data_IF_274826923543
#
_entry.id   IF_274826923543
#
_cell.length_a   1.000
_cell.length_b   1.000
_cell.length_c   1.000
_cell.angle_alpha   90.00
_cell.angle_beta   90.00
_cell.angle_gamma   90.00
#
_symmetry.space_group_name_H-M   'P 1'
#
loop_
_entity.id
_entity.type
_entity.pdbx_description
1 polymer ?
#
# COMPACT_ATOMS: atom_id res chain seq x y z
N UNK A 1 11.97 12.12 -9.38
CA UNK A 1 12.12 13.73 -8.78
C UNK A 1 13.00 14.11 -8.35
N UNK A 2 13.17 13.78 -6.77
CA UNK A 2 14.71 14.87 -6.55
C UNK A 2 15.58 14.72 -7.07
N UNK A 3 16.29 13.49 -7.26
CA UNK A 3 17.67 12.99 -8.33
C UNK A 3 17.40 13.46 -9.79
N UNK A 4 15.95 13.56 -10.48
CA UNK A 4 16.22 14.43 -11.86
C UNK A 4 15.86 16.03 -11.61
N UNK A 5 15.38 16.40 -10.52
CA UNK A 5 15.19 18.21 -10.66
C UNK A 5 16.68 18.64 -10.49
N UNK A 6 16.88 17.73 -9.32
CA UNK A 6 17.79 18.75 -8.70
C UNK A 6 19.35 18.10 -8.76
N UNK A 7 19.66 16.97 -9.69
CA UNK A 7 20.95 15.85 -9.64
C UNK A 7 21.02 15.04 -8.57
N UNK A 8 22.15 14.45 -8.61
CA UNK A 8 22.77 13.32 -7.78
C UNK A 8 23.83 13.99 -6.56
N UNK A 9 24.20 15.17 -6.92
CA UNK A 9 25.36 15.83 -5.98
C UNK A 9 24.76 16.32 -5.08
N UNK A 10 23.73 16.85 -4.94
CA UNK A 10 23.24 17.63 -3.48
C UNK A 10 22.06 16.64 -2.92
N UNK A 11 21.50 15.56 -3.77
CA UNK A 11 20.47 14.50 -3.07
C UNK A 11 20.13 14.25 -1.76
N UNK A 12 21.35 13.92 -0.89
CA UNK A 12 21.19 13.89 0.52
C UNK A 12 21.02 14.74 1.24
N UNK A 13 21.44 16.24 0.34
CA UNK A 13 21.28 17.41 1.36
C UNK A 13 19.76 17.83 1.05
N UNK A 14 19.28 17.67 -0.46
CA UNK A 14 17.65 17.96 -0.45
C UNK A 14 16.90 16.96 0.35
N UNK A 15 17.10 15.91 0.93
CA UNK A 15 16.58 14.95 1.46
C UNK A 15 16.34 15.35 2.86
N UNK A 16 17.96 15.19 3.38
CA UNK A 16 17.97 15.95 4.85
C UNK A 16 16.93 17.35 5.00
N UNK A 17 17.45 18.55 4.04
CA UNK A 17 16.27 19.89 3.89
C UNK A 17 15.07 19.57 4.21
N UNK A 18 14.10 17.91 3.52
CA UNK A 18 12.87 18.19 2.94
C UNK A 18 12.37 17.54 4.57
N UNK A 19 13.38 16.15 5.20
CA UNK A 19 13.03 15.96 6.03
C UNK A 19 13.12 16.67 7.62
N UNK A 20 13.91 17.61 7.50
CA UNK A 20 14.14 18.99 8.64
C UNK A 20 12.88 19.97 8.49
N UNK A 21 12.10 20.21 7.49
CA UNK A 21 11.21 20.95 7.09
C UNK A 21 9.64 19.91 7.66
N UNK A 22 10.02 18.90 7.23
CA UNK A 22 8.70 18.54 7.61
C UNK A 22 8.44 17.80 9.33
N UNK A 23 10.01 18.05 9.64
CA UNK A 23 10.42 17.31 11.05
C UNK A 23 10.19 15.81 11.31
N UNK A 24 10.78 15.09 10.59
CA UNK A 24 10.46 13.77 10.06
C UNK A 24 11.24 12.83 9.01
N UNK A 25 11.44 11.64 9.54
CA UNK A 25 12.28 11.00 8.40
C UNK A 25 11.06 10.70 7.01
N UNK A 26 11.33 10.91 5.54
CA UNK A 26 10.73 11.41 4.84
C UNK A 26 9.18 9.79 4.44
N UNK A 27 10.37 8.39 5.01
CA UNK A 27 9.31 6.96 4.91
C UNK A 27 8.62 7.24 5.80
N UNK A 28 8.87 7.85 7.08
CA UNK A 28 7.62 7.47 7.91
C UNK A 28 6.82 8.34 8.04
N UNK A 29 7.12 9.22 7.27
CA UNK A 29 5.99 10.36 6.88
C UNK A 29 4.87 9.83 6.03
N UNK A 30 5.48 9.14 4.23
CA UNK A 30 4.68 8.79 3.68
C UNK A 30 3.66 7.28 3.99
N UNK A 31 4.51 6.31 5.39
CA UNK A 31 3.49 5.39 5.64
C UNK A 31 2.92 5.67 6.57
N UNK A 32 2.55 7.14 7.65
CA UNK A 32 1.81 7.69 8.37
C UNK A 32 0.88 8.65 8.38
N UNK A 33 1.09 9.32 8.07
CA UNK A 33 0.46 10.83 7.96
C UNK A 33 0.16 11.48 6.48
N UNK A 34 1.03 10.98 5.44
CA UNK A 34 0.90 11.57 4.13
C UNK A 34 -0.38 11.73 4.06
N UNK A 35 -1.17 10.33 3.61
CA UNK A 35 -2.36 10.19 3.05
C UNK A 35 -3.26 11.37 4.23
N UNK A 36 -3.34 11.37 5.22
CA UNK A 36 -4.30 12.25 5.74
C UNK A 36 -4.42 13.27 5.83
N UNK A 37 -3.05 13.63 5.37
CA UNK A 37 -2.77 15.52 5.27
C UNK A 37 -2.83 15.53 3.77
N UNK A 38 -2.87 14.64 2.94
CA UNK A 38 -3.16 14.72 1.94
C UNK A 38 -4.98 14.76 1.28
N UNK A 39 -5.33 14.02 2.57
CA UNK A 39 -7.29 14.35 2.13
C UNK A 39 -7.34 15.83 3.07
N UNK A 40 -6.36 15.92 3.53
CA UNK A 40 -7.21 17.53 4.20
C UNK A 40 -6.74 18.27 3.66
N UNK A 41 -5.57 18.30 2.81
CA UNK A 41 -5.43 19.97 1.07
C UNK A 41 -6.18 19.66 0.45
N UNK A 42 -6.79 18.20 0.13
CA UNK A 42 -7.34 18.62 -1.35
C UNK A 42 -8.75 18.28 -0.51
N UNK A 43 -9.12 19.33 0.33
CA UNK A 43 -10.46 18.92 1.27
C UNK A 43 -11.71 17.83 0.67
N UNK A 44 -10.93 16.90 1.05
CA UNK A 44 -11.54 15.26 1.10
C UNK A 44 -11.99 15.13 -0.26
N UNK A 45 -11.35 15.23 -1.48
CA UNK A 45 -11.12 15.28 -2.78
C UNK A 45 -9.77 14.93 -3.66
N UNK A 46 -9.33 13.80 -2.71
CA UNK A 46 -7.65 14.06 -2.78
C UNK A 46 -7.45 13.32 -4.04
N UNK A 47 -6.04 13.48 -4.65
CA UNK A 47 -5.95 13.35 -6.33
C UNK A 47 -5.10 12.19 -6.39
N UNK A 48 -4.26 11.46 -5.28
CA UNK A 48 -4.02 10.09 -4.45
C UNK A 48 -4.80 9.57 -3.93
N UNK A 49 -4.87 8.42 -4.68
CA UNK A 49 -5.86 7.74 -4.14
C UNK A 49 -5.11 6.44 -3.30
N UNK A 50 -5.55 5.57 -2.43
CA UNK A 50 -4.71 4.79 -1.92
C UNK A 50 -6.12 3.24 -1.49
N UNK A 51 -5.40 2.43 -2.26
CA UNK A 51 -5.78 1.01 -2.10
C UNK A 51 -5.44 0.83 -1.11
N UNK A 52 -6.48 0.28 -0.29
CA UNK A 52 -5.91 -0.26 1.44
C UNK A 52 -7.10 -1.63 1.48
N UNK A 53 -6.04 -2.86 1.67
CA UNK A 53 -6.89 -4.08 2.30
C UNK A 53 -7.03 -3.50 3.76
N UNK A 54 -8.60 -4.37 4.16
CA UNK A 54 -9.48 -3.95 5.54
C UNK A 54 -8.31 -3.53 6.71
N UNK A 55 -7.38 -4.32 6.82
CA UNK A 55 -6.79 -4.14 8.26
C UNK A 55 -4.98 -3.35 7.84
N UNK A 56 -5.50 -2.62 6.43
CA UNK A 56 -4.32 -2.12 5.56
C UNK A 56 -3.01 -2.99 5.46
N UNK A 57 -2.46 -4.20 5.86
CA UNK A 57 -1.52 -4.79 5.67
C UNK A 57 -1.17 -4.76 4.82
N UNK A 58 -1.95 -4.15 3.41
CA UNK A 58 -1.30 -4.06 1.85
C UNK A 58 -2.04 -2.67 1.46
N UNK A 59 -1.47 -1.32 1.23
CA UNK A 59 -1.42 -0.91 0.68
C UNK A 59 -0.92 0.11 -0.63
N UNK A 60 -1.38 0.73 -1.16
CA UNK A 60 -1.04 0.79 -2.83
C UNK A 60 -1.53 2.49 -2.89
N UNK A 61 -0.71 3.32 -3.18
CA UNK A 61 -0.81 4.93 -3.40
C UNK A 61 -0.78 4.82 -5.40
N UNK A 62 -1.93 5.44 -5.90
CA UNK A 62 -2.17 5.72 -6.80
C UNK A 62 -2.21 7.05 -7.51
N UNK A 63 -1.92 7.76 -8.62
CA UNK A 63 -1.94 9.10 -9.03
C UNK A 63 -3.36 9.20 -9.91
N UNK A 64 -4.81 9.83 -9.63
CA UNK A 64 -5.83 9.63 -10.14
C UNK A 64 -5.73 10.08 -11.83
N UNK A 65 -5.14 11.07 -11.66
CA UNK A 65 -5.07 11.73 -13.62
C UNK A 65 -3.67 10.91 -14.00
N UNK A 66 -3.53 10.06 -13.49
CA UNK A 66 -2.49 8.86 -14.40
C UNK A 66 -3.11 7.22 -14.17
N UNK A 67 -4.39 7.26 -14.07
CA UNK A 67 -5.21 6.30 -13.98
C UNK A 67 -5.82 5.64 -14.93
N UNK A 68 -5.41 4.48 -15.57
CA UNK A 68 -5.67 4.00 -16.80
C UNK A 68 -6.38 2.09 -16.34
N UNK A 69 -7.21 1.89 -17.46
CA UNK A 69 -8.01 0.81 -17.47
C UNK A 69 -7.18 -0.65 -16.93
N UNK A 70 -5.93 -0.87 -16.83
CA UNK A 70 -5.33 -1.74 -16.77
C UNK A 70 -4.26 -1.30 -14.97
N UNK A 71 -4.42 -0.38 -14.28
CA UNK A 71 -4.07 0.18 -13.01
C UNK A 71 -4.47 -1.26 -11.92
N UNK A 72 -5.56 -1.73 -12.21
CA UNK A 72 -5.84 -2.73 -11.29
C UNK A 72 -5.31 -3.61 -11.40
N UNK A 73 -5.31 -4.50 -13.26
CA UNK A 73 -4.12 -5.63 -13.54
C UNK A 73 -2.67 -5.11 -13.07
N UNK A 74 -2.35 -3.98 -13.16
CA UNK A 74 -0.62 -3.69 -12.49
C UNK A 74 -0.85 -3.79 -10.86
N UNK A 75 -1.94 -3.63 -10.48
CA UNK A 75 -1.99 -3.71 -8.69
C UNK A 75 -2.23 -4.84 -8.51
N UNK A 76 -2.87 -5.25 -8.60
CA UNK A 76 -2.99 -7.48 -8.81
C UNK A 76 -1.53 -7.87 -8.77
N UNK A 77 -1.32 -8.00 -10.24
CA UNK A 77 0.00 -9.06 -10.32
C UNK A 77 1.39 -8.14 -10.31
N UNK A 78 1.47 -6.56 -10.56
CA UNK A 78 2.81 -6.26 -9.74
C UNK A 78 3.35 -5.87 -8.43
N UNK A 79 2.03 -5.95 -7.85
CA UNK A 79 2.30 -5.44 -6.53
C UNK A 79 1.67 -6.46 -5.08
N UNK A 80 0.39 -6.97 -5.22
CA UNK A 80 -0.22 -7.33 -4.46
C UNK A 80 0.08 -9.24 -4.94
N UNK A 81 0.19 -9.50 -5.80
CA UNK A 81 0.95 -10.66 -5.61
C UNK A 81 2.09 -11.38 -5.72
N UNK A 82 3.36 -10.15 -6.07
CA UNK A 82 4.42 -10.09 -5.24
C UNK A 82 4.62 -9.97 -4.11
N UNK A 83 3.82 -9.30 -3.61
CA UNK A 83 3.80 -9.32 -1.75
C UNK A 83 3.54 -10.50 -1.33
N UNK A 84 2.49 -10.58 -1.52
CA UNK A 84 2.14 -12.43 -1.27
C UNK A 84 2.94 -13.35 -1.23
N UNK A 85 4.12 -13.25 -2.70
CA UNK A 85 5.59 -14.80 -2.63
C UNK A 85 6.18 -14.03 -1.62
N UNK A 86 6.56 -12.96 -1.07
CA UNK A 86 7.43 -12.44 -0.77
C UNK A 86 7.29 -12.56 1.03
N UNK A 87 5.94 -12.28 1.05
CA UNK A 87 5.25 -13.31 2.60
C UNK A 87 5.50 -14.78 2.77
N UNK A 88 5.21 -15.38 2.07
CA UNK A 88 4.93 -16.90 1.39
C UNK A 88 6.91 -17.05 1.75
N UNK A 89 7.64 -16.54 1.09
CA UNK A 89 9.35 -16.78 1.20
C UNK A 89 9.36 -16.73 2.81
N UNK A 90 9.01 -15.28 3.30
CA UNK A 90 9.63 -14.90 4.52
C UNK A 90 9.22 -16.02 5.68
N UNK A 91 7.92 -16.30 5.44
CA UNK A 91 7.29 -17.59 6.40
C UNK A 91 7.76 -18.72 6.36
N UNK A 92 8.20 -19.29 5.38
CA UNK A 92 9.29 -20.69 4.66
C UNK A 92 10.45 -20.34 5.61
N UNK A 93 11.18 -19.32 5.72
CA UNK A 93 12.49 -19.06 6.34
C UNK A 93 12.27 -18.90 8.14
N UNK A 94 10.97 -18.38 8.17
CA UNK A 94 11.12 -18.71 9.80
C UNK A 94 10.56 -19.81 10.34
N UNK A 95 10.25 -20.75 8.89
CA UNK A 95 9.56 -21.89 9.81
C UNK A 95 10.93 -23.24 9.73
N UNK A 96 11.59 -22.99 8.93
CA UNK A 96 13.19 -23.46 8.76
C UNK A 96 13.95 -23.07 10.15
N UNK A 97 13.87 -21.98 10.32
CA UNK A 97 14.49 -21.30 11.86
C UNK A 97 13.56 -22.06 13.37
N UNK A 98 12.28 -22.35 13.08
CA UNK A 98 11.66 -22.79 14.40
C UNK A 98 12.01 -24.27 14.49
N UNK A 99 12.23 -25.03 13.38
CA UNK A 99 12.28 -26.37 13.62
C UNK A 99 13.90 -26.77 13.61
N UNK A 100 14.87 -26.00 13.44
CA UNK A 100 16.34 -26.01 12.89
C UNK A 100 17.06 -26.47 14.38
N UNK A 101 17.78 -27.65 14.90
CA UNK A 101 18.60 -28.05 15.75
C UNK A 101 19.54 -26.79 16.82
N UNK A 102 20.09 -25.94 15.49
CA UNK A 102 21.10 -25.20 16.37
C UNK A 102 20.74 -23.58 16.34
N UNK A 103 18.91 -23.84 15.98
CA UNK A 103 18.54 -22.53 16.83
C UNK A 103 17.92 -22.35 18.26
N UNK A 104 18.40 -21.15 18.90
CA UNK A 104 18.02 -21.10 20.15
C UNK A 104 16.84 -21.15 20.48
N UNK A 105 16.35 -21.76 21.68
CA UNK A 105 14.56 -21.49 22.47
C UNK A 105 14.05 -20.17 22.07
N UNK A 106 14.43 -19.01 22.36
CA UNK A 106 13.97 -17.80 21.90
C UNK A 106 14.16 -17.19 20.22
N UNK A 107 15.18 -18.08 19.57
CA UNK A 107 14.86 -17.53 18.52
C UNK A 107 13.71 -18.70 17.73
N UNK A 108 13.34 -19.52 18.44
CA UNK A 108 12.40 -20.52 17.94
C UNK A 108 11.04 -19.99 18.19
N UNK A 109 10.97 -19.51 19.28
CA UNK A 109 9.22 -18.84 19.82
C UNK A 109 9.44 -17.47 18.98
N UNK A 110 10.43 -16.78 18.71
CA UNK A 110 10.17 -15.58 17.98
C UNK A 110 10.00 -16.02 16.78
N UNK A 111 10.14 -16.90 15.85
CA UNK A 111 10.16 -17.17 14.47
C UNK A 111 8.40 -17.86 14.95
N UNK A 112 8.12 -18.69 15.51
CA UNK A 112 6.75 -19.04 15.82
C UNK A 112 5.75 -17.66 15.64
N UNK A 113 5.91 -17.05 16.50
CA UNK A 113 5.08 -15.52 16.79
C UNK A 113 5.54 -14.83 15.42
N UNK A 114 6.22 -15.01 14.54
CA UNK A 114 6.33 -13.96 13.28
C UNK A 114 5.52 -14.75 12.04
N UNK A 115 5.68 -16.38 12.03
CA UNK A 115 4.69 -17.17 11.22
C UNK A 115 3.07 -16.79 11.29
N UNK A 116 2.74 -16.76 12.62
CA UNK A 116 1.85 -16.86 13.25
C UNK A 116 1.01 -14.61 12.64
N UNK A 117 1.78 -13.52 12.45
CA UNK A 117 1.56 -12.50 11.62
C UNK A 117 1.63 -12.86 10.44
N UNK A 118 2.67 -13.50 9.88
CA UNK A 118 3.10 -13.47 8.59
C UNK A 118 1.29 -14.23 8.27
N UNK A 119 1.13 -15.03 8.39
CA UNK A 119 -0.29 -16.32 7.88
C UNK A 119 -1.58 -15.09 8.51
N UNK A 120 -1.97 -14.62 9.51
CA UNK A 120 -2.79 -13.58 9.80
C UNK A 120 -2.78 -12.73 8.45
N UNK A 121 -2.07 -12.40 7.87
CA UNK A 121 -1.54 -11.12 6.95
C UNK A 121 -1.94 -11.69 5.35
N UNK A 122 -0.82 -13.01 5.27
CA UNK A 122 -1.66 -13.91 4.07
C UNK A 122 -3.39 -13.75 3.80
N UNK A 123 -4.06 -14.69 5.02
CA UNK A 123 -4.98 -14.72 4.80
C UNK A 123 -6.13 -13.42 4.44
N UNK A 124 -5.61 -12.19 4.79
CA UNK A 124 -6.56 -11.01 4.62
C UNK A 124 -5.92 -10.63 3.75
N UNK A 125 -4.79 -10.68 2.85
CA UNK A 125 -4.51 -9.99 1.76
C UNK A 125 -5.42 -10.84 0.73
N UNK A 126 -5.06 -12.48 1.04
CA UNK A 126 -6.10 -13.57 -0.30
C UNK A 126 -7.24 -13.40 0.01
N UNK A 127 -8.41 -12.98 0.51
CA UNK A 127 -9.64 -12.40 0.58
C UNK A 127 -9.66 -11.27 0.50
N UNK A 128 -8.88 -10.36 0.23
CA UNK A 128 -8.81 -8.81 -0.48
C UNK A 128 -8.79 -9.20 -1.85
N UNK A 129 -7.72 -9.91 -2.29
CA UNK A 129 -7.52 -10.17 -3.80
C UNK A 129 -8.91 -10.92 -4.41
N UNK A 130 -9.13 -12.12 -3.65
CA UNK A 130 -10.34 -12.57 -4.72
C UNK A 130 -11.45 -11.85 -4.20
N UNK A 131 -11.61 -11.48 -3.30
CA UNK A 131 -13.38 -10.37 -3.60
C UNK A 131 -13.07 -9.23 -3.81
N UNK A 132 -12.16 -8.42 -3.84
CA UNK A 132 -12.27 -7.04 -4.02
C UNK A 132 -11.28 -7.06 -5.76
N UNK A 133 -10.10 -7.16 -5.43
CA UNK A 133 -9.13 -6.73 -6.42
C UNK A 133 -9.35 -7.05 -8.04
N UNK A 134 -9.09 -8.81 -7.78
CA UNK A 134 -9.59 -9.70 -8.82
C UNK A 134 -10.67 -9.08 -9.54
N UNK A 135 -12.30 -9.47 -8.88
CA UNK A 135 -13.18 -8.56 -9.55
C UNK A 135 -12.79 -7.42 -10.31
N UNK A 136 -12.89 -5.99 -9.22
CA UNK A 136 -12.19 -4.93 -10.75
C UNK A 136 -10.99 -4.94 -11.34
N UNK A 137 -10.09 -5.43 -11.22
CA UNK A 137 -9.13 -5.80 -12.38
C UNK A 137 -9.60 -6.61 -13.37
N UNK A 138 -10.78 -7.52 -13.38
CA UNK A 138 -11.29 -8.27 -14.53
C UNK A 138 -12.13 -7.24 -15.07
N UNK A 139 -13.23 -6.46 -14.12
CA UNK A 139 -14.19 -5.49 -14.90
C UNK A 139 -13.26 -4.03 -15.75
N UNK A 140 -12.01 -4.24 -15.54
CA UNK A 140 -11.14 -2.86 -16.28
C UNK A 140 -12.03 -1.28 -15.53
N UNK A 141 -12.32 -1.64 -15.03
CA UNK A 141 -12.87 0.05 -14.17
C UNK A 141 -12.49 0.77 -15.02
N UNK A 142 -13.13 1.73 -15.91
CA UNK A 142 -12.42 2.96 -16.07
C UNK A 142 -13.33 3.86 -15.34
N UNK A 143 -12.35 5.47 -15.32
CA UNK A 143 -12.55 6.80 -14.83
C UNK A 143 -12.56 7.98 -15.36
N UNK A 144 -13.62 8.54 -15.75
CA UNK A 144 -13.79 9.88 -16.70
C UNK A 144 -13.57 10.96 -15.33
N UNK A 145 -12.56 11.97 -15.96
CA UNK A 145 -11.73 13.07 -15.07
C UNK A 145 -13.05 13.58 -15.00
N UNK A 146 -13.97 13.86 -15.94
CA UNK A 146 -15.00 15.03 -15.97
C UNK A 146 -15.94 14.47 -14.69
N UNK A 147 -16.43 13.59 -14.37
CA UNK A 147 -17.61 13.06 -13.42
C UNK A 147 -16.91 13.79 -11.92
N UNK A 148 -15.86 14.29 -12.11
CA UNK A 148 -15.08 14.43 -10.70
C UNK A 148 -14.64 13.42 -10.02
N UNK A 149 -14.04 13.76 -8.25
CA UNK A 149 -13.05 12.84 -7.67
C UNK A 149 -14.36 11.77 -6.90
N UNK A 150 -15.79 12.61 -6.38
CA UNK A 150 -16.79 11.87 -5.98
C UNK A 150 -17.20 11.16 -6.58
N UNK A 151 -17.68 10.96 -7.78
CA UNK A 151 -18.26 9.85 -8.97
C UNK A 151 -17.40 8.84 -9.25
N UNK A 152 -16.11 9.00 -9.19
CA UNK A 152 -15.13 8.13 -9.89
C UNK A 152 -14.62 7.25 -8.63
N UNK A 153 -14.54 8.11 -7.07
CA UNK A 153 -13.51 7.19 -6.16
C UNK A 153 -15.08 5.66 -5.72
N UNK A 154 -16.51 6.79 -5.80
CA UNK A 154 -17.48 5.61 -5.20
C UNK A 154 -17.46 4.31 -6.73
N UNK A 155 -16.62 4.10 -7.56
CA UNK A 155 -16.25 3.26 -8.28
C UNK A 155 -15.73 1.99 -7.65
N UNK A 156 -14.75 2.25 -7.17
CA UNK A 156 -13.90 1.34 -6.47
C UNK A 156 -14.30 0.71 -4.91
N UNK A 157 -15.27 1.23 -4.87
CA UNK A 157 -15.86 0.44 -3.21
C UNK A 157 -15.14 0.72 -1.87
N UNK A 158 -14.85 -0.79 -1.57
CA UNK A 158 -14.33 -1.10 -0.50
C UNK A 158 -12.63 -1.38 -0.67
N UNK A 159 -12.10 -1.24 -1.89
CA UNK A 159 -10.79 -1.24 -2.30
C UNK A 159 -9.99 0.02 -2.50
N UNK A 160 -10.61 1.25 -1.68
CA UNK A 160 -10.29 2.39 -0.98
C UNK A 160 -10.25 2.23 -0.31
N UNK A 161 -9.31 3.35 0.23
CA UNK A 161 -9.23 3.42 1.87
C UNK A 161 -10.28 4.75 2.35
N UNK A 162 -11.07 4.58 3.06
CA UNK A 162 -12.71 4.97 3.13
C UNK A 162 -12.66 6.78 3.48
N UNK A 163 -12.72 7.65 3.09
CA UNK A 163 -12.59 8.86 3.52
C UNK A 163 -14.32 9.51 3.59
N UNK A 164 -14.42 10.25 4.34
CA UNK A 164 -15.78 10.48 5.37
C UNK A 164 -16.23 11.87 4.04
N UNK A 165 -17.16 11.83 3.70
CA UNK A 165 -18.11 12.64 2.72
C UNK A 165 -17.40 12.51 0.95
N UNK A 166 -16.78 11.14 0.98
CA UNK A 166 -16.56 10.54 -0.22
C UNK A 166 -16.82 9.18 -0.93
N UNK A 167 -16.87 8.71 0.29
CA UNK A 167 -17.03 6.97 0.38
C UNK A 167 -18.44 6.69 1.08
N UNK A 168 -19.17 6.69 0.28
CA UNK A 168 -20.88 6.66 0.40
C UNK A 168 -22.05 7.68 0.77
N UNK A 169 -23.09 7.37 0.56
CA UNK A 169 -23.71 8.13 0.41
C UNK A 169 -23.79 9.03 2.00
#
# INVERSE_FOLDING_TARGET
>A
FVRTTFGNEHFDENIRFIEDSIGKDIRKYFLKDFYSDHIKRYNKRPIYWMFSSPNASFNVLIYMHRYQTDTLSIILNGYLRSYQAKLGESKKQKEAISISPGSSEREKIKALSEIEDISKILREIDTYEHEVIYPLANDQVEIDLDDGVKVNYNKFEESLKKVSGLSGN
#
